data_IF_177136258032
#
_entry.id   IF_177136258032
#
_cell.length_a   1.000
_cell.length_b   1.000
_cell.length_c   1.000
_cell.angle_alpha   90.00
_cell.angle_beta   90.00
_cell.angle_gamma   90.00
#
_symmetry.space_group_name_H-M   'P 1'
#
loop_
_entity.id
_entity.type
_entity.pdbx_description
1 polymer ?
#
# COMPACT_ATOMS: atom_id res chain seq x y z
N UNK A 1 -0.99 34.96 11.47
CA UNK A 1 -1.41 33.75 11.24
C UNK A 1 -0.10 33.13 11.31
N UNK A 2 -0.81 31.68 12.09
CA UNK A 2 0.91 30.58 12.48
C UNK A 2 0.34 30.29 10.97
N UNK A 3 1.63 29.76 10.60
CA UNK A 3 1.45 28.67 9.38
C UNK A 3 1.07 27.51 10.07
N UNK A 4 0.13 26.82 9.27
CA UNK A 4 -0.97 25.72 9.23
C UNK A 4 1.15 24.71 8.76
N UNK A 5 0.87 23.98 9.67
CA UNK A 5 2.42 22.97 9.62
C UNK A 5 1.37 21.91 9.03
N UNK A 6 1.80 22.26 7.29
CA UNK A 6 1.18 20.65 6.98
C UNK A 6 2.03 19.42 6.83
N UNK A 7 1.49 18.66 8.18
CA UNK A 7 1.94 17.40 8.43
C UNK A 7 2.13 16.50 7.20
N UNK A 8 3.40 15.71 6.84
CA UNK A 8 3.31 14.94 6.02
C UNK A 8 2.68 13.94 6.16
N UNK A 9 1.68 14.02 4.65
CA UNK A 9 0.79 12.47 4.69
C UNK A 9 1.40 11.56 5.07
N UNK A 10 0.88 9.83 5.56
CA UNK A 10 1.45 9.47 5.47
C UNK A 10 1.41 8.41 4.05
N UNK A 11 2.31 7.59 3.22
CA UNK A 11 2.18 6.88 2.39
C UNK A 11 0.75 6.31 1.96
N UNK A 12 0.39 5.93 2.99
CA UNK A 12 -0.99 5.04 3.20
C UNK A 12 -1.89 6.14 2.75
N UNK A 13 -1.68 6.99 3.47
CA UNK A 13 -3.36 8.05 3.46
C UNK A 13 -2.88 8.65 1.85
N UNK A 14 -1.57 9.04 1.64
CA UNK A 14 -1.54 9.08 -0.32
C UNK A 14 -2.19 8.62 -1.15
N UNK A 15 -2.21 7.29 -1.11
CA UNK A 15 -3.03 6.10 -1.48
C UNK A 15 -4.38 6.69 -2.02
N UNK A 16 -4.68 6.55 -0.89
CA UNK A 16 -6.15 7.35 -0.71
C UNK A 16 -6.30 8.89 -1.40
N UNK A 17 -5.72 9.99 -1.12
CA UNK A 17 -5.68 11.30 -2.20
C UNK A 17 -5.47 11.42 -3.06
N UNK A 18 -4.65 10.14 -3.85
CA UNK A 18 -3.99 10.35 -4.97
C UNK A 18 -4.94 9.78 -5.94
N UNK A 19 -5.44 10.24 -7.24
CA UNK A 19 -6.42 9.91 -8.39
C UNK A 19 -5.22 8.56 -9.15
N UNK A 20 -6.21 7.49 -8.45
CA UNK A 20 -5.30 6.51 -9.66
C UNK A 20 -4.64 6.37 -10.54
N UNK A 21 -4.83 7.37 -11.83
CA UNK A 21 -4.41 7.50 -12.97
C UNK A 21 -2.99 8.30 -12.58
N UNK A 22 -2.61 8.81 -11.37
CA UNK A 22 -1.05 9.38 -10.64
C UNK A 22 -0.64 8.45 -9.96
N UNK A 23 -1.18 7.27 -9.63
CA UNK A 23 -0.48 6.37 -8.73
C UNK A 23 0.39 5.81 -9.14
N UNK A 24 1.55 5.14 -8.76
CA UNK A 24 2.86 4.88 -9.52
C UNK A 24 2.96 3.54 -8.47
N UNK A 25 3.74 2.43 -8.78
CA UNK A 25 4.26 1.04 -7.91
C UNK A 25 4.93 1.50 -6.77
N UNK A 26 5.88 3.00 -7.34
CA UNK A 26 6.84 3.53 -6.39
C UNK A 26 6.23 3.86 -4.80
N UNK A 27 4.51 4.43 -5.46
CA UNK A 27 3.61 5.09 -4.08
C UNK A 27 3.26 3.75 -3.36
N UNK A 28 3.00 2.83 -3.93
CA UNK A 28 2.91 1.36 -3.21
C UNK A 28 3.88 0.88 -2.90
N UNK A 29 5.10 0.83 -2.98
CA UNK A 29 6.50 0.77 -2.60
C UNK A 29 7.01 1.71 -1.33
N UNK A 30 6.44 2.63 -0.99
CA UNK A 30 6.44 3.87 -0.06
C UNK A 30 5.48 3.40 0.85
N UNK A 31 4.09 2.74 0.61
CA UNK A 31 3.24 2.87 1.49
C UNK A 31 3.65 1.25 2.32
N UNK A 32 4.31 -0.39 1.69
CA UNK A 32 4.27 -1.19 1.72
C UNK A 32 5.82 -1.16 2.88
N UNK A 33 6.67 -0.09 2.60
CA UNK A 33 7.85 0.41 3.14
C UNK A 33 7.84 0.74 4.67
N UNK A 34 6.72 1.91 4.95
CA UNK A 34 5.67 2.75 5.56
C UNK A 34 5.21 1.42 6.88
N UNK A 35 4.62 0.42 6.37
CA UNK A 35 3.61 0.04 7.01
C UNK A 35 4.11 -0.49 7.74
N UNK A 36 4.17 -0.67 9.67
CA UNK A 36 4.52 -1.42 10.80
C UNK A 36 4.07 -2.76 10.53
N UNK A 37 4.84 -3.71 10.90
CA UNK A 37 4.09 -5.13 10.58
C UNK A 37 4.13 -5.53 12.26
N UNK A 38 4.19 -5.30 13.35
CA UNK A 38 3.81 -5.35 14.65
C UNK A 38 3.04 -4.53 14.98
N UNK A 39 2.21 -3.56 14.34
CA UNK A 39 0.83 -2.54 14.37
C UNK A 39 -0.19 -3.50 14.40
N UNK A 40 -1.41 -2.74 15.44
CA UNK A 40 -2.58 -3.69 15.62
C UNK A 40 -3.01 -3.97 14.33
N UNK A 41 -2.82 -2.49 13.45
CA UNK A 41 -3.92 -2.44 11.98
C UNK A 41 -3.06 -2.85 10.57
N UNK A 42 -1.59 -3.80 11.62
CA UNK A 42 -0.99 -4.37 9.81
C UNK A 42 -1.70 -5.10 9.49
N UNK A 43 -2.11 -5.87 9.78
CA UNK A 43 -3.43 -6.46 8.78
C UNK A 43 -4.42 -5.78 7.65
N UNK A 44 -4.85 -4.59 8.13
CA UNK A 44 -5.65 -3.87 7.70
C UNK A 44 -4.97 -3.08 6.58
N UNK A 45 -3.87 -2.41 6.55
CA UNK A 45 -2.81 -1.85 5.98
C UNK A 45 -2.30 -2.35 4.84
N UNK A 46 -1.90 -3.80 5.05
CA UNK A 46 -1.28 -4.72 3.86
C UNK A 46 -3.02 -5.22 2.78
N UNK A 47 -4.00 -5.22 3.41
CA UNK A 47 -5.11 -5.36 2.23
C UNK A 47 -5.71 -4.20 1.54
N UNK A 48 -5.04 -2.57 2.01
CA UNK A 48 -5.55 -1.81 1.36
C UNK A 48 -4.20 -1.53 0.14
N UNK A 49 -3.05 -1.62 0.88
CA UNK A 49 -2.18 -1.99 -0.18
C UNK A 49 -2.26 -2.77 -1.55
N UNK A 50 -2.86 -3.73 -1.18
CA UNK A 50 -2.83 -4.95 -2.06
C UNK A 50 -3.88 -4.49 -3.12
N UNK A 51 -5.24 -3.80 -2.66
CA UNK A 51 -6.24 -3.68 -3.26
C UNK A 51 -5.92 -2.26 -4.34
N UNK A 52 -5.02 -1.37 -4.08
CA UNK A 52 -4.35 -0.27 -5.20
C UNK A 52 -3.14 -1.24 -6.04
N UNK A 53 -2.50 -1.60 -5.39
CA UNK A 53 -1.61 -2.77 -6.41
C UNK A 53 -2.28 -3.26 -7.39
N UNK A 54 -3.59 -4.28 -7.12
CA UNK A 54 -4.09 -4.78 -7.98
C UNK A 54 -5.29 -4.12 -8.62
N UNK A 55 -5.64 -2.37 -8.38
CA UNK A 55 -5.89 -2.44 -9.43
C UNK A 55 -5.23 -1.49 -10.36
N UNK A 56 -3.93 -1.74 -9.89
CA UNK A 56 -2.56 -1.42 -10.55
C UNK A 56 -2.44 -2.29 -11.66
N UNK A 57 -2.12 -3.39 -11.68
CA UNK A 57 -2.18 -4.45 -12.51
C UNK A 57 -3.73 -4.63 -13.23
N UNK A 58 -4.67 -4.02 -13.13
CA UNK A 58 -5.88 -4.29 -14.38
C UNK A 58 -5.91 -2.97 -15.02
N UNK A 59 -5.08 -1.79 -14.22
CA UNK A 59 -5.08 -0.89 -15.50
C UNK A 59 -3.87 -0.85 -16.41
N UNK A 60 -2.69 -1.59 -16.09
CA UNK A 60 -1.48 -1.91 -16.38
C UNK A 60 -1.24 -3.42 -16.54
N UNK A 61 -1.61 -4.33 -17.60
CA UNK A 61 -1.57 -5.70 -16.90
C UNK A 61 -0.48 -5.95 -17.73
N UNK A 62 -0.06 -5.41 -18.67
CA UNK A 62 1.73 -5.58 -19.04
C UNK A 62 2.81 -4.95 -18.63
N UNK A 63 2.22 -3.79 -17.23
CA UNK A 63 3.50 -3.32 -17.10
C UNK A 63 4.39 -4.50 -15.70
N UNK A 64 5.61 -4.86 -15.95
CA UNK A 64 6.80 -5.48 -15.03
C UNK A 64 6.49 -5.22 -13.61
N UNK A 65 6.40 -3.42 -13.79
CA UNK A 65 6.67 -2.57 -12.51
C UNK A 65 5.51 -2.81 -11.27
N UNK A 66 4.06 -3.14 -12.17
CA UNK A 66 2.48 -3.39 -11.40
C UNK A 66 2.90 -4.40 -11.00
N UNK A 67 3.58 -5.99 -11.93
CA UNK A 67 3.15 -7.14 -11.96
C UNK A 67 3.99 -7.29 -10.63
N UNK A 68 5.45 -6.83 -10.23
CA UNK A 68 6.18 -7.09 -9.25
C UNK A 68 5.54 -6.45 -8.05
N UNK A 69 5.25 -4.90 -8.18
CA UNK A 69 4.66 -4.58 -6.61
C UNK A 69 3.50 -4.94 -6.34
N UNK A 70 2.02 -6.21 -6.95
CA UNK A 70 1.03 -6.65 -6.66
C UNK A 70 1.66 -7.94 -6.33
N UNK A 71 2.77 -8.95 -6.66
CA UNK A 71 2.68 -9.66 -6.30
C UNK A 71 3.75 -9.67 -4.58
N UNK A 72 4.56 -8.35 -4.46
CA UNK A 72 5.04 -7.98 -2.92
C UNK A 72 4.19 -7.62 -2.11
N UNK A 73 3.35 -7.03 -2.51
CA UNK A 73 1.75 -6.54 -1.73
C UNK A 73 1.08 -8.13 -1.48
N UNK A 74 1.25 -8.56 -2.32
CA UNK A 74 0.27 -9.97 -2.23
C UNK A 74 0.64 -11.00 -1.10
N UNK A 75 2.28 -11.32 -0.90
CA UNK A 75 2.97 -11.51 -0.22
C UNK A 75 3.17 -11.39 1.23
N UNK A 76 3.15 -10.14 1.75
CA UNK A 76 2.96 -9.03 2.70
C UNK A 76 1.40 -9.55 3.21
N UNK A 77 0.55 -9.25 2.91
CA UNK A 77 -0.89 -9.46 2.84
C UNK A 77 -0.99 -10.97 3.50
N UNK A 78 -0.82 -11.88 2.65
CA UNK A 78 -0.70 -13.38 2.71
C UNK A 78 -0.04 -13.76 4.37
N UNK A 79 1.20 -13.44 4.43
CA UNK A 79 2.24 -13.45 5.76
C UNK A 79 1.01 -12.65 6.94
N UNK A 80 0.84 -11.22 6.83
CA UNK A 80 -0.01 -11.37 7.79
C UNK A 80 -1.19 -11.63 8.60
N UNK A 81 -1.86 -12.16 7.32
CA UNK A 81 -3.22 -12.90 7.54
C UNK A 81 -2.78 -14.39 8.04
N UNK A 82 -1.69 -15.00 7.81
CA UNK A 82 -0.73 -16.24 8.33
C UNK A 82 -1.24 -16.05 9.79
N UNK A 83 -0.36 -15.32 10.14
CA UNK A 83 0.05 -14.50 11.89
C UNK A 83 -1.46 -13.99 12.32
N UNK A 84 -2.14 -13.59 11.65
CA UNK A 84 -3.61 -13.30 12.50
C UNK A 84 -4.59 -14.64 12.92
N UNK A 85 -4.49 -15.67 11.72
CA UNK A 85 -4.60 -17.12 12.19
C UNK A 85 -4.17 -18.03 12.78
N UNK A 86 -3.22 -17.98 13.09
CA UNK A 86 -2.62 -18.83 14.14
C UNK A 86 -2.53 -18.08 16.00
N UNK A 87 -3.24 -16.83 16.56
CA UNK A 87 -3.71 -16.20 17.57
C UNK A 87 -5.17 -16.60 17.81
#
# INVERSE_FOLDING_TARGET
MKPETSQPISPIEKLYRTDFASLTPTDIQEAINYSDPSSAAALQDSEEILGFAEAGIREYPESPEWSYIYERAEKIFRHRAALRGEK
#
